data_IF_082593457765
#
_entry.id   IF_082593457765
#
_cell.length_a   1.000
_cell.length_b   1.000
_cell.length_c   1.000
_cell.angle_alpha   90.00
_cell.angle_beta   90.00
_cell.angle_gamma   90.00
#
_symmetry.space_group_name_H-M   'P 1'
#
loop_
_entity.id
_entity.type
_entity.pdbx_description
1 polymer ?
#
# COMPACT_ATOMS: atom_id res chain seq x y z
N UNK A 1 20.25 -38.32 -2.16
CA UNK A 1 18.80 -37.85 -2.48
C UNK A 1 18.77 -38.59 -3.65
N UNK A 2 17.29 -38.83 -3.77
CA UNK A 2 16.59 -38.41 -5.47
C UNK A 2 16.19 -37.26 -6.19
N UNK A 3 16.86 -36.91 -6.94
CA UNK A 3 16.46 -36.13 -7.81
C UNK A 3 14.68 -36.31 -8.41
N UNK A 4 14.24 -35.28 -7.51
CA UNK A 4 12.48 -35.27 -8.26
C UNK A 4 12.74 -34.84 -9.77
N UNK A 5 12.89 -35.99 -10.30
CA UNK A 5 13.00 -36.04 -12.07
C UNK A 5 11.43 -35.45 -12.62
N UNK A 6 11.31 -34.26 -13.29
CA UNK A 6 10.36 -33.87 -13.58
C UNK A 6 9.17 -34.59 -14.44
N UNK A 7 8.25 -34.71 -14.58
CA UNK A 7 7.87 -35.45 -15.08
C UNK A 7 7.05 -34.94 -16.45
N UNK A 8 7.87 -35.21 -17.77
CA UNK A 8 7.57 -34.93 -19.20
C UNK A 8 6.23 -34.64 -19.29
N UNK A 9 5.05 -35.54 -18.67
CA UNK A 9 3.22 -35.58 -18.81
C UNK A 9 3.22 -34.08 -18.02
N UNK A 10 3.69 -34.40 -16.86
CA UNK A 10 3.29 -32.57 -15.93
C UNK A 10 3.88 -31.67 -16.63
N UNK A 11 5.16 -31.47 -17.20
CA UNK A 11 5.52 -30.56 -18.23
C UNK A 11 4.86 -29.66 -19.36
N UNK A 12 4.42 -30.65 -19.98
CA UNK A 12 3.45 -30.83 -21.58
C UNK A 12 2.16 -30.04 -21.02
N UNK A 13 1.02 -30.83 -19.37
CA UNK A 13 0.06 -29.99 -19.27
C UNK A 13 0.44 -28.64 -18.57
N UNK A 14 1.43 -28.31 -18.00
CA UNK A 14 1.70 -27.34 -17.08
C UNK A 14 2.16 -25.93 -18.07
N UNK A 15 2.61 -26.42 -19.25
CA UNK A 15 3.74 -25.63 -20.11
C UNK A 15 2.81 -24.15 -20.58
N UNK A 16 1.48 -24.59 -21.30
CA UNK A 16 0.74 -23.68 -21.67
C UNK A 16 -0.06 -22.75 -20.83
N UNK A 17 -0.35 -22.90 -19.94
CA UNK A 17 -0.31 -22.20 -18.30
C UNK A 17 0.22 -21.08 -18.06
N UNK A 18 1.86 -22.42 -17.87
CA UNK A 18 2.85 -21.17 -17.61
C UNK A 18 2.83 -20.09 -18.86
N UNK A 19 3.01 -20.18 -19.93
CA UNK A 19 2.98 -18.86 -21.05
C UNK A 19 2.34 -18.29 -21.00
N UNK A 20 0.89 -18.58 -20.79
CA UNK A 20 -0.26 -17.93 -20.86
C UNK A 20 -0.27 -16.28 -19.81
N UNK A 21 -0.07 -17.43 -18.56
CA UNK A 21 0.57 -16.81 -17.23
C UNK A 21 2.22 -15.60 -17.14
N UNK A 22 2.94 -15.99 -17.78
CA UNK A 22 4.45 -15.49 -18.38
C UNK A 22 3.61 -14.27 -19.17
N UNK A 23 3.04 -13.99 -20.27
CA UNK A 23 2.39 -13.10 -21.05
C UNK A 23 1.65 -12.26 -19.98
N UNK A 24 0.89 -12.34 -19.52
CA UNK A 24 -0.16 -11.67 -18.82
C UNK A 24 0.79 -10.96 -17.65
N UNK A 25 1.96 -11.52 -16.87
CA UNK A 25 2.68 -10.91 -16.40
C UNK A 25 3.66 -9.97 -16.77
N UNK A 26 4.21 -10.21 -17.80
CA UNK A 26 4.48 -9.36 -19.08
C UNK A 26 3.95 -8.14 -19.82
N UNK A 27 2.76 -8.22 -19.26
CA UNK A 27 2.00 -7.12 -19.56
C UNK A 27 2.72 -5.69 -19.22
N UNK A 28 2.49 -4.92 -19.82
CA UNK A 28 3.24 -3.28 -19.46
C UNK A 28 1.81 -2.38 -19.07
N UNK A 29 1.57 -2.00 -17.76
CA UNK A 29 0.56 -1.49 -16.92
C UNK A 29 1.01 0.13 -17.02
N UNK A 30 2.01 0.39 -17.21
CA UNK A 30 2.20 1.63 -17.33
C UNK A 30 4.18 2.09 -17.13
N UNK A 31 4.33 3.74 -17.10
CA UNK A 31 5.81 3.78 -17.04
C UNK A 31 6.22 4.73 -15.80
N UNK A 32 7.25 4.20 -15.33
CA UNK A 32 7.25 4.79 -14.02
C UNK A 32 8.85 6.50 -14.81
N UNK A 33 8.61 7.85 -13.91
CA UNK A 33 9.34 8.73 -14.36
C UNK A 33 10.81 8.46 -13.83
N UNK A 34 10.88 7.57 -12.51
CA UNK A 34 12.05 7.56 -12.11
C UNK A 34 12.10 6.23 -11.52
N UNK A 35 12.90 6.09 -10.91
CA UNK A 35 13.42 4.74 -9.59
C UNK A 35 12.53 5.14 -8.42
N UNK A 36 11.85 4.31 -8.55
CA UNK A 36 10.77 3.69 -6.93
C UNK A 36 12.09 3.23 -5.98
N UNK A 37 12.31 4.06 -5.09
CA UNK A 37 13.23 3.15 -3.90
C UNK A 37 11.85 2.83 -2.40
N UNK A 38 12.42 1.72 -1.91
CA UNK A 38 11.91 1.44 -0.70
C UNK A 38 12.97 2.32 0.50
N UNK A 39 12.03 3.00 1.63
CA UNK A 39 12.96 3.47 2.81
C UNK A 39 12.32 3.97 3.69
N UNK A 40 13.06 3.94 4.83
CA UNK A 40 12.03 4.72 6.00
C UNK A 40 12.70 6.08 6.57
N UNK A 41 12.30 6.70 7.51
CA UNK A 41 10.94 6.58 7.66
C UNK A 41 9.86 6.99 6.58
N UNK A 42 10.46 7.93 5.49
CA UNK A 42 9.86 8.49 4.02
C UNK A 42 10.51 7.27 3.29
N UNK A 43 10.02 7.57 2.08
CA UNK A 43 10.15 6.80 0.49
C UNK A 43 9.07 7.16 -0.48
N UNK A 44 9.98 7.36 -1.42
CA UNK A 44 8.86 7.59 -2.94
C UNK A 44 8.04 6.62 -3.31
N UNK A 45 8.51 5.68 -3.33
CA UNK A 45 7.83 4.10 -3.39
C UNK A 45 6.28 4.04 -2.44
N UNK A 46 7.00 4.35 -1.02
CA UNK A 46 5.93 4.05 -0.06
C UNK A 46 4.45 5.09 -0.20
N UNK A 47 5.29 6.71 -0.70
CA UNK A 47 4.52 7.99 -0.86
C UNK A 47 2.83 7.63 -1.66
N UNK A 48 4.03 6.72 -3.54
CA UNK A 48 3.15 6.12 -4.29
C UNK A 48 1.83 5.65 -3.92
N UNK A 49 2.52 4.66 -3.42
CA UNK A 49 1.69 3.47 -3.30
C UNK A 49 0.45 3.47 -2.21
N UNK A 50 0.62 4.23 -1.18
CA UNK A 50 -0.44 4.38 -0.41
C UNK A 50 -1.24 5.81 -1.12
N UNK A 51 -0.30 7.08 -1.82
CA UNK A 51 -1.44 7.76 -2.66
C UNK A 51 -2.14 7.29 -3.48
N UNK A 52 -2.01 5.85 -4.23
CA UNK A 52 -2.68 5.12 -5.13
C UNK A 52 -3.41 4.68 -4.32
N UNK A 53 -3.19 4.15 -3.19
CA UNK A 53 -4.59 3.47 -2.49
C UNK A 53 -5.84 4.21 -1.63
N UNK A 54 -4.79 5.44 -1.68
CA UNK A 54 -6.15 6.20 -0.98
C UNK A 54 -6.88 6.82 -1.98
N UNK A 55 -6.70 7.38 -3.83
CA UNK A 55 -7.10 7.72 -4.40
C UNK A 55 -8.55 6.90 -4.72
N UNK A 56 -7.99 5.17 -4.62
CA UNK A 56 -8.73 4.10 -4.88
C UNK A 56 -9.89 4.30 -3.50
N UNK A 57 -9.59 4.27 -2.37
CA UNK A 57 -10.13 4.11 -1.21
C UNK A 57 -11.54 5.48 -1.37
N UNK A 58 -11.05 6.56 -1.99
CA UNK A 58 -11.67 7.63 -2.10
C UNK A 58 -12.77 7.24 -2.96
N UNK A 59 -12.47 6.79 -3.98
CA UNK A 59 -13.14 6.40 -5.49
C UNK A 59 -14.35 5.88 -5.23
N UNK A 60 -14.17 4.32 -4.29
CA UNK A 60 -15.11 3.37 -3.44
C UNK A 60 -15.84 3.25 -2.09
N UNK A 61 -15.89 4.39 -1.47
CA UNK A 61 -16.45 4.46 -0.64
C UNK A 61 -17.24 5.84 -0.62
N UNK A 62 -18.81 5.51 -0.16
CA UNK A 62 -19.49 6.79 0.01
C UNK A 62 -18.95 7.65 0.65
N UNK A 63 -18.33 7.45 1.54
CA UNK A 63 -17.81 8.85 2.79
C UNK A 63 -16.18 8.97 2.23
N UNK A 64 -15.97 10.33 2.18
CA UNK A 64 -14.34 10.38 2.33
C UNK A 64 -13.70 10.00 3.12
N UNK A 65 -12.10 9.50 2.56
CA UNK A 65 -11.20 8.95 3.49
C UNK A 65 -10.37 9.61 3.58
N UNK A 66 -9.64 10.11 4.54
CA UNK A 66 -8.69 11.31 5.60
C UNK A 66 -7.54 10.61 4.74
N UNK A 67 -7.10 9.59 4.97
CA UNK A 67 -5.74 8.95 4.65
C UNK A 67 -5.52 7.80 4.31
N UNK A 68 -4.17 7.19 3.75
CA UNK A 68 -4.22 5.75 3.71
C UNK A 68 -2.68 5.33 4.62
N UNK A 69 -2.60 4.26 4.73
CA UNK A 69 -1.39 3.55 5.07
C UNK A 69 -0.94 2.07 4.59
N UNK A 70 0.39 1.82 4.53
CA UNK A 70 0.77 0.63 4.08
C UNK A 70 1.58 0.02 4.77
N UNK A 71 1.99 -0.66 5.69
CA UNK A 71 2.85 -1.53 6.68
C UNK A 71 4.13 -1.76 5.72
N UNK A 72 5.57 -1.20 6.43
CA UNK A 72 6.70 -1.61 5.58
C UNK A 72 6.87 -2.93 4.81
N UNK A 73 6.43 -4.09 6.04
CA UNK A 73 6.64 -5.38 5.77
C UNK A 73 5.86 -5.64 4.11
N UNK A 74 4.49 -4.84 4.21
CA UNK A 74 3.70 -5.47 3.21
C UNK A 74 4.37 -4.85 1.32
N UNK A 75 5.54 -4.21 1.34
CA UNK A 75 6.19 -4.21 -0.25
C UNK A 75 7.30 -4.48 -0.07
N UNK A 76 7.59 -5.94 -0.74
CA UNK A 76 8.70 -6.44 -0.85
C UNK A 76 9.66 -6.27 -1.66
N UNK A 77 9.67 -5.48 -2.49
CA UNK A 77 11.42 -5.38 -3.29
C UNK A 77 11.59 -4.19 -3.07
N UNK A 78 13.23 -3.52 -2.78
CA UNK A 78 14.20 -2.59 -2.18
C UNK A 78 13.40 -1.94 -3.52
N UNK A 79 13.22 -1.72 -4.69
CA UNK A 79 13.14 -0.79 -5.64
C UNK A 79 12.35 -1.30 -6.93
N UNK A 80 11.28 -0.08 -7.71
CA UNK A 80 11.45 -0.13 -8.47
C UNK A 80 12.18 0.55 -9.54
N UNK A 81 12.20 -0.17 -11.14
CA UNK A 81 13.32 0.53 -11.72
C UNK A 81 12.66 1.97 -12.49
N UNK A 82 12.83 2.59 -12.82
CA UNK A 82 12.81 3.57 -14.29
C UNK A 82 12.21 2.97 -15.00
N UNK A 83 10.79 3.61 -16.37
CA UNK A 83 10.84 2.99 -17.66
C UNK A 83 9.53 2.18 -17.27
N UNK A 84 9.41 1.13 -18.62
CA UNK A 84 7.98 0.14 -18.55
C UNK A 84 8.20 -0.81 -16.81
N UNK A 85 6.86 -0.47 -16.40
CA UNK A 85 5.90 -1.06 -15.32
C UNK A 85 5.47 -2.68 -15.96
N UNK A 86 5.47 -3.22 -15.40
CA UNK A 86 4.75 -4.56 -15.83
C UNK A 86 4.03 -4.92 -14.69
N UNK A 87 2.78 -6.08 -14.94
CA UNK A 87 1.80 -6.26 -13.86
C UNK A 87 2.65 -7.26 -13.32
N UNK A 88 3.50 -8.22 -13.49
CA UNK A 88 4.75 -9.47 -12.86
C UNK A 88 5.69 -8.24 -11.75
N UNK A 89 5.56 -7.21 -12.10
CA UNK A 89 6.73 -6.32 -11.04
C UNK A 89 5.95 -5.55 -9.90
N UNK A 90 3.85 -5.45 -9.88
CA UNK A 90 3.45 -5.12 -8.80
C UNK A 90 3.35 -6.37 -8.35
N UNK A 91 3.23 -7.61 -8.78
CA UNK A 91 3.33 -9.06 -8.12
C UNK A 91 4.56 -9.38 -7.07
N UNK A 92 5.20 -8.84 -7.81
CA UNK A 92 6.59 -9.17 -6.54
C UNK A 92 6.80 -7.88 -5.59
N UNK A 93 5.97 -6.61 -6.09
CA UNK A 93 6.27 -5.60 -4.92
C UNK A 93 5.48 -5.98 -3.76
N UNK A 94 4.05 -6.40 -3.91
CA UNK A 94 2.93 -6.63 -2.88
C UNK A 94 2.35 -8.05 -3.42
N UNK A 95 2.82 -9.04 -3.03
CA UNK A 95 2.29 -10.45 -3.20
C UNK A 95 1.45 -11.06 -2.40
N UNK A 96 0.97 -10.21 -1.37
CA UNK A 96 -0.06 -10.31 -0.40
C UNK A 96 -1.08 -10.68 -0.90
N UNK A 97 -2.71 -11.26 -1.11
CA UNK A 97 -3.89 -10.75 -0.85
C UNK A 97 -4.79 -10.16 0.03
N UNK A 98 -4.01 -9.07 0.36
CA UNK A 98 -4.91 -8.92 1.23
C UNK A 98 -5.85 -7.54 0.60
N UNK A 99 -7.13 -7.05 1.27
CA UNK A 99 -8.02 -6.73 0.95
C UNK A 99 -7.73 -4.71 1.60
N UNK A 100 -8.41 -3.94 0.75
CA UNK A 100 -8.08 -2.65 0.87
C UNK A 100 -9.57 -2.28 1.82
N UNK A 101 -9.32 -1.76 3.38
CA UNK A 101 -10.01 -2.12 3.96
C UNK A 101 -10.14 -0.87 4.60
N UNK A 102 -11.51 0.23 4.80
CA UNK A 102 -11.18 1.44 5.56
C UNK A 102 -11.84 1.06 6.86
N UNK A 103 -11.82 1.61 8.29
CA UNK A 103 -11.75 1.82 9.61
C UNK A 103 -11.79 3.50 9.88
N UNK A 104 -13.09 3.49 10.35
CA UNK A 104 -12.91 4.90 11.72
C UNK A 104 -12.57 4.80 12.51
N UNK A 105 -11.42 5.89 12.78
CA UNK A 105 -10.50 5.54 14.08
C UNK A 105 -11.08 6.87 15.01
N UNK A 106 -10.91 6.69 16.36
CA UNK A 106 -10.89 7.98 17.17
C UNK A 106 -9.68 8.30 17.10
N UNK A 107 -9.33 9.49 18.03
CA UNK A 107 -7.86 10.25 18.13
C UNK A 107 -7.00 9.13 19.10
N UNK A 108 -8.01 8.52 19.98
CA UNK A 108 -7.17 7.62 20.95
C UNK A 108 -5.90 6.64 19.85
N UNK A 109 -7.17 5.63 19.37
CA UNK A 109 -6.86 4.56 17.95
C UNK A 109 -6.11 4.85 17.05
N UNK A 110 -6.02 6.87 16.52
CA UNK A 110 -4.95 7.02 15.53
C UNK A 110 -3.80 7.56 16.69
N UNK A 111 -4.00 7.83 17.53
CA UNK A 111 -2.60 7.87 18.68
C UNK A 111 -1.40 6.55 18.42
N UNK A 112 -2.84 5.38 18.52
CA UNK A 112 -1.81 4.16 18.97
C UNK A 112 -1.88 3.78 17.76
N UNK A 113 -2.34 3.87 16.54
CA UNK A 113 -1.75 3.55 15.23
C UNK A 113 -0.61 4.48 15.04
N UNK A 114 -0.39 5.68 15.01
CA UNK A 114 0.65 6.53 14.57
C UNK A 114 1.69 6.15 15.85
N UNK A 115 1.72 5.70 16.96
CA UNK A 115 2.90 5.44 17.53
C UNK A 115 3.59 3.60 17.10
N UNK A 116 2.48 3.34 16.90
CA UNK A 116 3.54 2.15 16.18
C UNK A 116 3.64 2.12 14.82
N UNK A 117 3.29 3.23 14.09
CA UNK A 117 4.23 3.48 13.06
C UNK A 117 5.52 4.26 13.22
N UNK A 118 5.72 4.97 14.45
CA UNK A 118 6.93 6.03 15.00
C UNK A 118 7.74 4.87 15.05
N UNK A 119 7.61 3.74 16.53
CA UNK A 119 7.61 2.93 16.89
C UNK A 119 8.67 1.85 16.25
N UNK A 120 8.05 1.75 14.69
CA UNK A 120 8.65 0.82 13.54
C UNK A 120 9.91 1.31 12.76
N UNK A 121 9.79 2.91 12.85
CA UNK A 121 10.88 3.67 12.03
C UNK A 121 10.39 4.03 11.11
N UNK A 122 8.90 3.97 11.00
CA UNK A 122 7.73 4.52 9.81
C UNK A 122 7.47 3.62 9.02
N UNK A 123 6.34 3.97 8.74
CA UNK A 123 5.55 3.18 7.45
C UNK A 123 5.31 4.08 6.43
N UNK A 124 4.95 3.21 5.26
CA UNK A 124 4.13 4.16 4.00
C UNK A 124 2.79 4.75 4.53
N UNK A 125 2.68 6.44 4.50
CA UNK A 125 1.73 6.94 4.60
C UNK A 125 1.19 8.00 3.35
N UNK A 126 0.08 8.22 3.19
CA UNK A 126 -0.68 9.01 2.19
C UNK A 126 -0.20 10.60 1.88
N UNK A 127 -0.52 11.58 1.34
CA UNK A 127 -0.13 12.43 1.09
C UNK A 127 -0.73 13.85 2.39
N UNK A 128 -2.11 13.01 3.29
CA UNK A 128 -2.97 13.43 3.93
C UNK A 128 -2.58 13.78 5.02
N UNK A 129 -1.61 12.86 5.73
CA UNK A 129 -1.08 12.67 6.65
C UNK A 129 0.09 13.25 6.74
N UNK A 130 0.66 13.77 8.02
CA UNK A 130 2.44 14.38 8.30
C UNK A 130 2.48 13.81 10.01
N UNK A 131 3.22 13.88 10.73
CA UNK A 131 4.23 13.77 11.92
C UNK A 131 5.23 14.12 12.07
N UNK A 132 6.17 13.72 13.55
CA UNK A 132 6.92 13.78 13.56
C UNK A 132 7.12 12.39 14.39
N UNK A 133 8.45 11.61 14.58
CA UNK A 133 8.88 10.79 15.49
C UNK A 133 9.53 11.73 16.99
N UNK A 134 9.34 11.79 17.48
CA UNK A 134 9.84 11.83 19.44
C UNK A 134 9.82 10.79 19.78
N UNK A 135 11.01 10.02 20.23
CA UNK A 135 11.23 8.78 21.27
C UNK A 135 10.15 7.78 21.10
N UNK A 136 10.37 7.26 19.76
CA UNK A 136 9.46 6.29 19.40
C UNK A 136 7.86 6.38 19.00
N UNK A 137 7.58 7.63 19.22
CA UNK A 137 5.99 8.03 19.64
C UNK A 137 5.55 9.15 18.33
N UNK A 138 4.65 9.33 17.81
CA UNK A 138 4.10 10.19 16.99
C UNK A 138 3.67 11.29 17.12
N UNK A 139 4.12 12.33 17.04
CA UNK A 139 4.11 14.07 17.83
C UNK A 139 3.47 14.96 16.66
N UNK A 140 3.63 16.11 17.05
CA UNK A 140 2.72 17.28 15.85
C UNK A 140 1.99 16.73 14.78
N UNK A 141 0.79 15.80 14.82
CA UNK A 141 0.10 14.60 14.22
C UNK A 141 -1.00 16.15 13.23
N UNK A 142 -0.34 15.36 11.79
CA UNK A 142 -0.98 16.59 10.80
C UNK A 142 -2.09 15.68 9.90
N UNK A 143 -3.58 15.71 10.35
CA UNK A 143 -4.63 15.43 9.13
C UNK A 143 -4.76 16.28 7.95
N UNK A 144 -4.45 16.27 6.70
CA UNK A 144 -5.13 17.55 6.11
C UNK A 144 -4.76 18.55 6.64
N UNK A 145 -3.42 18.78 6.99
CA UNK A 145 -2.66 20.10 7.06
C UNK A 145 -3.40 20.72 8.67
N UNK A 146 -4.05 19.96 9.32
CA UNK A 146 -4.90 20.45 10.29
C UNK A 146 -4.41 19.56 11.72
N UNK A 147 -3.88 19.96 12.87
CA UNK A 147 -3.92 19.16 14.10
C UNK A 147 -5.29 18.05 14.43
N UNK A 148 -5.14 17.37 14.96
CA UNK A 148 -6.39 16.64 15.45
C UNK A 148 -7.58 17.23 16.27
N UNK A 149 -8.24 17.40 16.06
CA UNK A 149 -9.88 17.79 16.31
C UNK A 149 -10.40 17.01 17.77
N UNK A 150 -10.55 17.82 18.69
CA UNK A 150 -11.07 16.92 19.78
C UNK A 150 -12.05 16.08 19.57
N UNK A 151 -12.24 15.17 20.23
CA UNK A 151 -13.37 14.28 19.72
C UNK A 151 -13.52 13.67 18.43
N UNK A 152 -12.53 14.25 18.00
CA UNK A 152 -12.59 13.46 16.13
C UNK A 152 -12.18 12.65 15.64
N UNK A 153 -13.02 11.76 14.81
CA UNK A 153 -12.81 10.54 14.16
C UNK A 153 -12.19 10.27 12.61
N UNK A 154 -11.49 9.43 12.36
CA UNK A 154 -10.60 10.07 10.88
C UNK A 154 -11.14 8.53 10.48
N UNK A 155 -11.15 8.58 9.04
CA UNK A 155 -11.64 7.33 7.83
C UNK A 155 -10.00 6.67 7.40
N UNK A 156 -9.64 5.88 7.74
CA UNK A 156 -8.15 5.03 7.21
C UNK A 156 -8.25 4.47 6.06
N UNK A 157 -7.86 4.38 4.79
CA UNK A 157 -7.62 3.00 4.46
C UNK A 157 -6.48 2.50 4.56
N UNK A 158 -6.55 1.16 4.66
CA UNK A 158 -5.29 -0.12 5.41
C UNK A 158 -5.14 -1.42 4.93
N UNK A 159 -4.12 -2.03 4.60
CA UNK A 159 -4.23 -3.61 4.43
C UNK A 159 -5.79 -4.23 5.59
N UNK A 160 -6.31 -5.31 5.26
CA UNK A 160 -7.22 -5.82 6.42
C UNK A 160 -6.26 -6.70 7.21
N UNK A 161 -5.17 -6.69 6.62
CA UNK A 161 -4.02 -7.87 7.55
C UNK A 161 -3.85 -6.94 8.73
N UNK A 162 -3.59 -5.68 8.40
CA UNK A 162 -3.37 -4.41 9.82
C UNK A 162 -5.18 -4.22 10.43
N UNK A 163 -5.63 -4.33 9.62
CA UNK A 163 -7.26 -4.23 10.47
C UNK A 163 -7.37 -5.49 11.37
N UNK A 164 -6.94 -6.65 10.87
CA UNK A 164 -7.32 -7.57 11.71
C UNK A 164 -6.34 -7.99 12.98
N UNK A 165 -5.42 -6.71 13.33
CA UNK A 165 -4.54 -6.92 14.28
C UNK A 165 -2.40 -7.52 13.77
N UNK A 166 -2.55 -7.64 12.14
CA UNK A 166 -1.10 -7.66 12.22
C UNK A 166 0.23 -6.63 12.50
N UNK A 167 1.03 -7.37 12.46
CA UNK A 167 2.09 -6.10 13.25
C UNK A 167 2.15 -5.79 14.32
N UNK A 168 0.79 -6.50 15.11
CA UNK A 168 0.77 -5.99 16.64
C UNK A 168 -0.44 -4.56 16.94
N UNK A 169 -0.75 -5.01 16.33
CA UNK A 169 -2.47 -3.58 15.86
C UNK A 169 -3.96 -3.96 16.68
N UNK A 170 -3.92 -5.12 16.98
CA UNK A 170 -4.65 -5.63 17.97
C UNK A 170 -5.83 -4.62 18.15
N UNK A 171 -5.49 -3.31 18.76
CA UNK A 171 -6.44 -2.74 19.35
C UNK A 171 -7.56 -1.93 18.07
N UNK A 172 -7.27 -2.93 16.73
CA UNK A 172 -8.01 -2.44 15.40
C UNK A 172 -9.32 -3.36 15.48
N UNK A 173 -8.87 -4.69 15.96
CA UNK A 173 -10.08 -5.70 16.00
C UNK A 173 -10.87 -5.58 16.14
N UNK A 174 -11.39 -5.25 17.06
CA UNK A 174 -13.02 -4.66 17.27
C UNK A 174 -13.41 -3.27 16.58
N UNK A 175 -12.82 -2.66 15.76
CA UNK A 175 -13.05 -1.41 14.98
C UNK A 175 -14.28 -1.93 13.42
N UNK A 176 -15.05 -1.96 13.67
CA UNK A 176 -16.01 -2.08 12.45
C UNK A 176 -15.04 -1.65 10.96
N UNK A 177 -15.27 -2.91 9.81
CA UNK A 177 -14.70 -2.38 8.71
C UNK A 177 -15.63 -2.36 7.31
N UNK A 178 -15.41 -1.12 6.85
CA UNK A 178 -16.23 -1.41 5.19
C UNK A 178 -14.42 -2.08 4.68
N UNK A 179 -15.17 -3.10 4.14
CA UNK A 179 -14.74 -3.47 3.11
C UNK A 179 -15.04 -3.68 1.84
N UNK A 180 -14.29 -3.07 0.93
CA UNK A 180 -15.04 -3.33 -0.53
C UNK A 180 -15.01 -4.30 -1.78
N UNK A 181 -14.20 -4.84 -0.69
CA UNK A 181 -13.89 -6.98 -1.20
C UNK A 181 -12.74 -6.76 -2.43
N UNK A 182 -12.45 -5.35 -2.80
CA UNK A 182 -10.68 -5.32 -3.34
C UNK A 182 -9.54 -5.83 -2.97
N UNK A 183 -8.68 -6.21 -3.93
CA UNK A 183 -7.57 -6.26 -3.37
C UNK A 183 -6.47 -5.47 -3.82
N UNK A 184 -5.75 -4.90 -2.71
CA UNK A 184 -4.88 -3.76 -2.94
C UNK A 184 -3.83 -4.44 -4.16
N UNK A 185 -3.71 -4.94 -4.16
CA UNK A 185 -2.69 -5.24 -5.29
C UNK A 185 -3.78 -5.05 -7.18
N UNK A 186 -4.65 -5.65 -7.20
CA UNK A 186 -5.17 -5.35 -8.27
C UNK A 186 -5.75 -3.66 -8.41
N UNK A 187 -6.48 -3.09 -7.39
CA UNK A 187 -6.42 -1.75 -7.06
C UNK A 187 -5.39 -0.65 -7.85
N UNK A 188 -3.94 -1.35 -7.48
CA UNK A 188 -3.13 -0.86 -7.79
C UNK A 188 -2.61 -1.04 -9.60
N UNK A 189 -3.56 -1.80 -9.93
CA UNK A 189 -2.88 -2.48 -11.44
C UNK A 189 -4.03 -1.80 -12.05
N UNK A 190 -5.10 -1.80 -12.00
CA UNK A 190 -6.50 -0.65 -12.37
C UNK A 190 -5.99 0.46 -12.22
N UNK A 191 -5.35 0.81 -11.40
CA UNK A 191 -5.30 2.89 -11.52
C UNK A 191 -4.37 2.99 -12.12
N UNK A 192 -3.09 2.04 -12.57
CA UNK A 192 -2.01 2.35 -13.46
C UNK A 192 -2.53 1.57 -14.82
N UNK A 193 -3.48 1.04 -15.04
CA UNK A 193 -4.16 0.70 -16.40
C UNK A 193 -4.48 1.69 -16.94
N UNK A 194 -5.76 2.96 -15.90
CA UNK A 194 -6.52 3.56 -16.18
C UNK A 194 -5.72 5.15 -16.05
N UNK A 195 -4.77 5.26 -15.41
CA UNK A 195 -3.70 6.39 -15.94
C UNK A 195 -3.17 6.22 -17.75
N UNK A 196 -2.96 5.05 -17.53
CA UNK A 196 -2.14 4.75 -18.99
C UNK A 196 -2.82 4.98 -20.27
N UNK A 197 -4.34 4.33 -20.04
CA UNK A 197 -5.30 4.57 -21.05
C UNK A 197 -5.82 6.57 -21.23
N UNK A 198 -5.41 6.87 -20.43
CA UNK A 198 -5.78 8.17 -20.52
C UNK A 198 -4.56 9.02 -20.70
N UNK A 199 -3.58 8.48 -20.73
CA UNK A 199 -2.08 9.63 -20.99
C UNK A 199 -1.89 10.04 -20.07
N UNK A 200 -2.17 9.98 -18.87
CA UNK A 200 -2.07 10.66 -17.61
C UNK A 200 -0.36 10.16 -17.03
N UNK A 201 0.23 11.15 -16.49
CA UNK A 201 1.33 10.52 -16.52
C UNK A 201 1.55 10.43 -14.62
N UNK A 202 2.41 9.08 -14.64
CA UNK A 202 2.71 9.04 -12.98
C UNK A 202 3.08 10.18 -12.57
N UNK A 203 2.88 10.30 -11.21
CA UNK A 203 3.22 11.61 -10.62
C UNK A 203 4.08 11.24 -9.25
N UNK A 204 5.18 11.16 -8.83
CA UNK A 204 5.92 10.46 -7.86
C UNK A 204 6.04 11.71 -6.51
N UNK A 205 5.07 11.69 -5.30
CA UNK A 205 5.73 12.53 -4.53
C UNK A 205 7.01 12.27 -3.82
N UNK A 206 7.99 13.15 -3.02
CA UNK A 206 8.85 13.23 -2.52
C UNK A 206 8.72 14.04 -1.57
N UNK A 207 7.76 14.11 -0.97
CA UNK A 207 7.45 14.98 0.48
C UNK A 207 7.83 13.73 1.73
N UNK A 208 8.59 14.61 2.34
CA UNK A 208 8.85 13.89 4.19
C UNK A 208 7.56 14.11 4.88
N UNK A 209 6.93 13.49 4.82
CA UNK A 209 5.35 13.05 5.83
C UNK A 209 5.85 12.66 7.01
N UNK A 210 6.68 11.81 7.12
CA UNK A 210 7.09 11.79 8.54
C UNK A 210 8.81 12.31 9.13
N UNK A 211 8.66 13.25 9.89
CA UNK A 211 9.72 13.82 10.46
C UNK A 211 10.68 13.43 11.30
N UNK A 212 11.78 13.24 11.84
CA UNK A 212 12.36 13.11 12.74
C UNK A 212 13.14 13.89 13.82
#
# INVERSE_FOLDING_TARGET
GKAVGNDAAVLEFIDPFRDEMNEEMMKVIGHMPEDLIKARPNSNMGNWFTDAMLSEAQRTNPHPVDFAIQNYGGLRIPSVAEGPLTKGKIYELMPFDNMLVVLELDNEKIQLLLNKIASSNGWPVSRNLSFRIEDRKAVDIMIHGKGLEKGGSYRVAMPDYIANGGDNCDFLIDVPQDNSGLFIREVIIEHLEELMAKGDKIIIDKSKRIQE
#
